data_IF_514484641417
#
_entry.id   IF_514484641417
#
_cell.length_a   1.000
_cell.length_b   1.000
_cell.length_c   1.000
_cell.angle_alpha   90.00
_cell.angle_beta   90.00
_cell.angle_gamma   90.00
#
_symmetry.space_group_name_H-M   'P 1'
#
loop_
_entity.id
_entity.type
_entity.pdbx_description
1 polymer ?
#
# COMPACT_ATOMS: atom_id res chain seq x y z
N UNK A 1 -3.43 -15.63 16.31
CA UNK A 1 -3.21 -14.64 16.73
C UNK A 1 -4.03 -13.62 16.11
N UNK A 2 -4.07 -12.73 16.89
CA UNK A 2 -4.58 -11.60 16.30
C UNK A 2 -4.11 -10.31 16.15
N UNK A 3 -4.14 -9.42 15.32
CA UNK A 3 -4.01 -7.83 14.80
C UNK A 3 -3.85 -7.25 16.15
N UNK A 4 -3.29 -6.02 16.28
CA UNK A 4 -3.09 -5.14 17.13
C UNK A 4 -4.03 -4.40 16.87
N UNK A 5 -5.31 -3.66 18.08
CA UNK A 5 -6.18 -2.81 17.78
C UNK A 5 -5.78 -1.49 16.83
N UNK A 6 -4.88 -1.15 17.25
CA UNK A 6 -4.06 0.25 16.27
C UNK A 6 -3.94 0.00 14.57
N UNK A 7 -3.99 -0.81 14.31
CA UNK A 7 -4.38 -1.06 12.75
C UNK A 7 -5.82 -0.81 12.64
N UNK A 8 -6.84 -0.69 13.46
CA UNK A 8 -8.13 -0.37 13.26
C UNK A 8 -8.90 0.45 13.02
N UNK A 9 -9.64 0.75 11.70
CA UNK A 9 -10.14 2.35 11.27
C UNK A 9 -11.03 2.28 11.42
N UNK A 10 -11.80 3.51 12.21
CA UNK A 10 -12.98 4.18 12.64
C UNK A 10 -14.17 4.34 11.46
N UNK A 11 -13.57 4.80 10.79
CA UNK A 11 -14.50 5.42 9.52
C UNK A 11 -14.53 5.06 8.10
N UNK A 12 -15.35 5.10 7.57
CA UNK A 12 -15.54 4.20 6.32
C UNK A 12 -14.89 5.42 5.28
N UNK A 13 -14.16 5.37 4.25
CA UNK A 13 -13.91 6.13 3.22
C UNK A 13 -15.26 6.32 2.14
N UNK A 14 -15.42 7.95 1.97
CA UNK A 14 -16.17 8.55 1.47
C UNK A 14 -15.83 7.81 -0.12
N UNK A 15 -16.72 7.95 -1.64
CA UNK A 15 -16.65 7.72 -2.51
C UNK A 15 -16.46 9.29 -3.34
N UNK A 16 -15.18 9.97 -3.81
CA UNK A 16 -15.54 11.49 -4.78
C UNK A 16 -15.68 11.15 -5.67
N UNK A 17 -16.78 12.06 -6.58
CA UNK A 17 -16.02 11.94 -8.15
C UNK A 17 -14.94 13.21 -8.30
N UNK A 18 -13.73 13.01 -9.57
CA UNK A 18 -13.11 13.56 -9.51
C UNK A 18 -13.31 13.92 -11.23
N UNK A 19 -13.50 14.99 -11.46
CA UNK A 19 -13.21 15.43 -13.15
C UNK A 19 -11.43 16.32 -13.44
N UNK A 20 -11.16 15.70 -14.55
CA UNK A 20 -9.71 16.17 -14.85
C UNK A 20 -9.76 17.32 -16.07
N UNK A 21 -8.79 18.06 -16.12
CA UNK A 21 -7.91 18.85 -17.54
C UNK A 21 -8.11 17.57 -18.48
N UNK A 22 -7.43 18.07 -19.66
CA UNK A 22 -7.60 16.93 -20.77
C UNK A 22 -6.25 16.17 -20.80
N UNK A 23 -4.89 16.93 -19.53
CA UNK A 23 -4.05 16.53 -20.08
C UNK A 23 -3.87 15.17 -18.87
N UNK A 24 -4.45 15.84 -17.96
CA UNK A 24 -4.70 14.87 -16.53
C UNK A 24 -5.83 13.33 -17.11
N UNK A 25 -6.32 13.68 -18.30
CA UNK A 25 -7.29 12.60 -18.72
C UNK A 25 -6.57 11.60 -19.19
N UNK A 26 -5.70 12.13 -20.38
CA UNK A 26 -4.85 11.55 -21.33
C UNK A 26 -4.01 11.07 -20.36
N UNK A 27 -3.72 11.27 -19.25
CA UNK A 27 -2.11 10.27 -18.34
C UNK A 27 -3.23 9.26 -17.56
N UNK A 28 -4.37 9.79 -17.16
CA UNK A 28 -5.19 8.26 -16.20
C UNK A 28 -5.17 7.44 -17.99
N UNK A 29 -5.86 8.21 -18.87
CA UNK A 29 -5.90 6.84 -19.79
C UNK A 29 -4.83 5.83 -20.33
N UNK A 30 -3.63 6.69 -20.41
CA UNK A 30 -2.69 6.02 -20.74
C UNK A 30 -1.82 4.93 -19.11
N UNK A 31 -2.68 5.10 -17.88
CA UNK A 31 -1.74 4.27 -17.02
C UNK A 31 -1.48 4.95 -16.09
N UNK A 32 -0.70 6.16 -16.32
CA UNK A 32 -0.46 6.79 -15.14
C UNK A 32 -0.70 6.79 -14.08
N UNK A 33 0.34 6.00 -13.04
CA UNK A 33 -0.30 6.13 -11.53
C UNK A 33 -0.35 6.97 -11.01
N UNK A 34 0.12 8.31 -11.00
CA UNK A 34 -0.56 9.80 -10.50
C UNK A 34 -1.03 10.52 -11.54
N UNK A 35 -2.31 11.26 -10.33
CA UNK A 35 -2.89 12.65 -10.58
C UNK A 35 -2.10 13.68 -9.78
N UNK A 36 -1.73 14.71 -10.34
CA UNK A 36 -1.36 15.72 -9.69
C UNK A 36 -2.26 17.10 -9.43
N UNK A 37 -2.16 17.60 -8.55
CA UNK A 37 -3.36 18.24 -8.15
C UNK A 37 -3.70 19.17 -8.85
N UNK A 38 -2.55 19.95 -9.87
CA UNK A 38 -2.86 21.33 -10.64
C UNK A 38 -3.54 20.21 -11.88
N UNK A 39 -3.99 19.18 -12.07
CA UNK A 39 -4.86 18.13 -13.01
C UNK A 39 -6.11 18.22 -12.93
N UNK A 40 -6.94 18.40 -11.60
CA UNK A 40 -8.13 18.37 -10.72
C UNK A 40 -8.77 19.60 -11.40
N UNK A 41 -9.73 19.44 -11.37
CA UNK A 41 -10.25 20.93 -12.24
C UNK A 41 -11.94 20.28 -11.36
N UNK A 42 -12.53 19.72 -11.34
CA UNK A 42 -13.52 19.10 -9.93
C UNK A 42 -13.40 18.18 -9.07
N UNK A 43 -14.40 18.69 -7.44
CA UNK A 43 -14.32 17.55 -6.70
C UNK A 43 -15.77 17.58 -6.41
N UNK A 44 -16.56 16.61 -5.69
CA UNK A 44 -18.20 17.07 -5.78
C UNK A 44 -18.35 17.30 -4.24
N UNK A 45 -17.50 17.10 -3.22
CA UNK A 45 -17.49 16.89 -2.29
C UNK A 45 -16.20 17.40 -1.36
N UNK A 46 -16.11 17.96 -0.04
CA UNK A 46 -14.85 17.96 0.67
C UNK A 46 -14.21 16.57 0.84
N UNK A 47 -13.32 16.12 0.20
CA UNK A 47 -12.22 14.98 0.19
C UNK A 47 -11.06 14.91 1.47
N UNK A 48 -11.28 14.11 1.61
CA UNK A 48 -10.10 13.15 2.85
C UNK A 48 -9.25 12.65 2.56
N UNK A 49 -8.06 12.56 2.72
CA UNK A 49 -7.06 11.51 2.47
C UNK A 49 -7.46 10.25 3.17
N UNK A 50 -7.29 9.90 2.13
CA UNK A 50 -8.05 7.93 1.99
C UNK A 50 -9.29 7.80 1.49
N UNK A 51 -9.61 9.11 0.62
CA UNK A 51 -11.27 8.94 0.42
C UNK A 51 -11.02 7.72 -0.99
N UNK A 52 -11.69 7.43 -1.38
CA UNK A 52 -11.75 6.89 -3.08
C UNK A 52 -12.26 7.58 -3.89
N UNK A 53 -11.27 8.29 -4.66
CA UNK A 53 -11.93 9.24 -5.92
C UNK A 53 -11.62 7.87 -7.17
N UNK A 54 -13.15 8.45 -7.87
CA UNK A 54 -13.66 7.82 -8.68
C UNK A 54 -13.56 9.11 -10.22
N UNK A 55 -13.06 8.54 -11.04
CA UNK A 55 -12.38 9.49 -11.71
C UNK A 55 -13.55 9.45 -13.27
N UNK A 56 -14.17 10.36 -14.00
CA UNK A 56 -15.10 10.75 -14.96
C UNK A 56 -14.37 11.43 -15.72
N UNK A 57 -14.36 10.78 -17.07
CA UNK A 57 -14.11 11.67 -18.64
C UNK A 57 -14.84 12.77 -18.46
N UNK A 58 -14.15 13.79 -19.25
CA UNK A 58 -14.87 15.52 -19.28
C UNK A 58 -15.96 15.02 -20.30
N UNK A 59 -16.25 14.54 -20.98
CA UNK A 59 -16.89 14.72 -22.42
C UNK A 59 -18.60 13.91 -22.20
N UNK A 60 -17.90 12.45 -21.32
CA UNK A 60 -19.17 11.76 -21.69
C UNK A 60 -19.45 11.01 -19.74
N UNK A 61 -19.28 11.77 -19.28
CA UNK A 61 -19.42 11.15 -17.54
C UNK A 61 -19.12 9.88 -17.45
N UNK A 62 -17.98 8.91 -18.31
CA UNK A 62 -18.07 7.19 -17.68
C UNK A 62 -16.57 7.53 -16.87
N UNK A 63 -16.73 6.74 -16.06
CA UNK A 63 -15.66 6.21 -15.30
C UNK A 63 -14.23 6.12 -16.21
N UNK A 64 -13.14 6.64 -15.97
CA UNK A 64 -12.00 6.39 -16.57
C UNK A 64 -10.65 5.69 -16.09
N UNK A 65 -10.81 5.61 -14.33
CA UNK A 65 -10.23 5.42 -13.36
C UNK A 65 -10.22 5.13 -11.89
N UNK A 66 -10.34 4.44 -11.22
CA UNK A 66 -10.28 4.95 -9.91
C UNK A 66 -8.41 4.65 -8.92
N UNK A 67 -8.78 6.00 -8.02
CA UNK A 67 -7.72 6.31 -7.27
C UNK A 67 -7.71 6.32 -5.76
N UNK A 68 -6.83 6.55 -4.58
CA UNK A 68 -6.77 7.18 -3.46
C UNK A 68 -6.40 8.86 -3.55
N UNK A 69 -7.48 9.56 -3.08
CA UNK A 69 -7.03 10.92 -2.80
C UNK A 69 -6.25 11.06 -1.44
N UNK A 70 -5.15 11.92 -1.42
CA UNK A 70 -3.92 12.58 -0.74
C UNK A 70 -4.12 14.21 -0.15
N UNK A 71 -5.08 14.31 0.58
CA UNK A 71 -5.42 15.47 0.97
C UNK A 71 -3.80 16.75 1.12
N UNK A 72 -2.81 16.00 1.77
CA UNK A 72 -1.20 16.55 1.84
C UNK A 72 -0.90 16.36 0.76
N UNK A 73 -0.74 15.94 -0.50
CA UNK A 73 0.37 15.68 -1.30
C UNK A 73 0.29 16.15 -2.43
N UNK A 74 0.86 16.72 -3.19
CA UNK A 74 0.78 17.07 -4.82
C UNK A 74 0.77 16.24 -6.03
N UNK A 75 0.78 14.99 -5.68
CA UNK A 75 -0.01 13.65 -6.12
C UNK A 75 -1.33 13.32 -5.04
N UNK A 76 -1.97 13.98 -5.95
CA UNK A 76 -3.40 14.43 -5.20
C UNK A 76 -3.96 13.31 -5.15
N UNK A 77 -4.27 11.86 -6.61
CA UNK A 77 -4.35 10.65 -6.40
C UNK A 77 -3.76 9.57 -6.76
N UNK A 78 -3.46 8.92 -5.90
CA UNK A 78 -2.89 7.81 -6.39
C UNK A 78 -3.17 6.57 -6.91
N UNK A 79 -3.48 6.44 -8.20
CA UNK A 79 -4.17 5.34 -9.17
C UNK A 79 -3.99 4.13 -8.37
N UNK A 80 -5.04 3.71 -8.32
CA UNK A 80 -5.13 1.96 -8.51
C UNK A 80 -5.83 1.11 -9.28
N UNK A 81 -6.55 1.77 -10.68
CA UNK A 81 -7.16 0.90 -11.87
C UNK A 81 -7.10 2.20 -12.74
N UNK A 82 -6.76 1.96 -14.04
CA UNK A 82 -7.10 2.78 -15.00
C UNK A 82 -8.04 2.11 -16.31
N UNK A 83 -9.14 2.54 -16.41
CA UNK A 83 -9.77 1.65 -17.51
C UNK A 83 -11.02 2.25 -17.16
N UNK A 84 -12.12 1.12 -18.07
CA UNK A 84 -13.59 1.83 -18.31
C UNK A 84 -14.32 0.77 -17.78
N UNK A 85 -13.36 -0.37 -17.80
CA UNK A 85 -14.31 -1.84 -17.02
C UNK A 85 -14.90 -1.54 -15.79
N UNK A 86 -15.65 -1.73 -15.22
CA UNK A 86 -16.55 -1.74 -13.17
C UNK A 86 -15.17 -2.60 -12.92
N UNK A 87 -14.60 -1.86 -11.89
CA UNK A 87 -13.77 -2.56 -10.29
C UNK A 87 -14.52 -1.98 -9.31
N UNK A 88 -14.49 -2.40 -8.49
CA UNK A 88 -15.05 -2.99 -7.32
C UNK A 88 -13.20 -2.43 -5.89
N UNK A 89 -13.09 -1.60 -5.50
CA UNK A 89 -12.08 -1.21 -4.31
C UNK A 89 -11.95 -2.03 -3.48
N UNK A 90 -12.29 -2.99 -3.29
CA UNK A 90 -12.41 -4.19 -1.61
C UNK A 90 -11.45 -4.70 -1.40
N UNK A 91 -11.48 -5.64 -0.03
CA UNK A 91 -10.87 -6.21 0.91
C UNK A 91 -10.14 -7.82 -0.66
N UNK A 92 -10.96 -7.84 -1.59
CA UNK A 92 -10.85 -8.83 -2.62
C UNK A 92 -10.04 -8.65 -3.55
N UNK A 93 -10.22 -7.36 -4.33
CA UNK A 93 -9.42 -6.47 -5.02
C UNK A 93 -7.89 -6.06 -4.31
N UNK A 94 -7.69 -6.43 -3.30
CA UNK A 94 -6.15 -5.94 -2.80
C UNK A 94 -5.78 -7.08 -2.58
N UNK A 95 -6.57 -8.49 -1.80
CA UNK A 95 -6.16 -9.72 -2.19
C UNK A 95 -5.82 -10.44 -3.44
N UNK A 96 -6.60 -10.18 -4.46
CA UNK A 96 -5.85 -10.83 -5.77
C UNK A 96 -4.85 -9.92 -6.18
N UNK A 97 -4.97 -8.84 -5.87
CA UNK A 97 -3.18 -7.98 -6.02
C UNK A 97 -2.23 -8.37 -5.68
N UNK A 98 -2.41 -9.10 -4.59
CA UNK A 98 -1.15 -9.47 -3.29
C UNK A 98 -0.83 -10.86 -3.70
N UNK A 99 -2.01 -11.52 -4.16
CA UNK A 99 -1.83 -13.28 -4.74
C UNK A 99 -0.89 -12.86 -6.40
N UNK A 100 -0.92 -12.29 -7.21
CA UNK A 100 -0.33 -11.62 -8.36
C UNK A 100 0.80 -11.07 -7.92
N UNK A 101 1.12 -10.29 -7.29
CA UNK A 101 2.46 -9.54 -6.57
C UNK A 101 3.89 -11.10 -6.09
N UNK A 102 2.59 -11.69 -4.99
CA UNK A 102 3.38 -12.70 -4.71
C UNK A 102 3.84 -13.88 -5.79
N UNK A 103 3.05 -14.53 -6.75
CA UNK A 103 2.85 -15.42 -7.88
C UNK A 103 4.68 -14.93 -8.67
N UNK A 104 4.57 -13.58 -8.94
CA UNK A 104 5.54 -13.32 -9.74
C UNK A 104 6.67 -13.78 -8.86
N UNK A 105 7.67 -13.43 -7.31
CA UNK A 105 8.30 -13.49 -6.54
C UNK A 105 8.55 -15.04 -6.13
N UNK A 106 7.84 -16.22 -6.57
CA UNK A 106 7.85 -17.35 -6.15
C UNK A 106 9.08 -18.10 -7.58
N UNK A 107 9.65 -17.71 -8.05
CA UNK A 107 11.09 -18.24 -8.74
C UNK A 107 11.98 -17.93 -7.67
N UNK A 108 11.88 -16.64 -7.47
CA UNK A 108 12.88 -16.29 -6.23
C UNK A 108 13.11 -17.36 -4.87
N UNK A 109 12.07 -17.89 -4.38
CA UNK A 109 12.30 -18.28 -3.36
C UNK A 109 12.86 -20.41 -3.83
N UNK A 110 12.83 -19.88 -5.14
CA UNK A 110 13.78 -21.55 -5.54
C UNK A 110 15.24 -21.74 -5.42
N UNK A 111 15.88 -20.49 -5.24
CA UNK A 111 17.11 -20.00 -5.27
C UNK A 111 17.44 -20.07 -3.64
N UNK A 112 17.53 -21.17 -2.43
CA UNK A 112 17.29 -20.94 -1.15
C UNK A 112 17.71 -19.60 -0.74
N UNK A 113 16.31 -18.72 -0.96
CA UNK A 113 16.21 -17.70 -0.80
C UNK A 113 15.08 -17.35 0.30
N UNK A 114 15.19 -16.97 1.35
CA UNK A 114 13.79 -17.06 2.05
C UNK A 114 13.33 -15.17 2.70
N UNK A 115 14.10 -14.55 1.91
CA UNK A 115 14.03 -13.07 1.53
C UNK A 115 13.66 -12.15 0.62
N UNK A 116 12.58 -11.57 0.62
CA UNK A 116 12.13 -11.11 -0.53
C UNK A 116 11.22 -9.95 -0.62
N UNK A 117 11.27 -8.89 -1.06
CA UNK A 117 9.90 -8.04 -1.46
C UNK A 117 8.81 -8.66 -2.37
N UNK A 118 8.16 -8.71 -1.36
CA UNK A 118 6.73 -8.78 -1.76
C UNK A 118 5.66 -8.04 -2.68
N UNK A 119 5.43 -6.90 -1.97
CA UNK A 119 5.12 -5.56 -2.62
C UNK A 119 6.08 -4.44 -3.01
N UNK A 120 6.18 -4.14 -4.53
CA UNK A 120 6.76 -3.13 -4.53
C UNK A 120 6.00 -1.43 -5.22
N UNK A 121 5.25 -1.40 -4.23
CA UNK A 121 4.58 0.06 -4.64
C UNK A 121 3.55 0.10 -5.52
N UNK A 122 3.96 0.89 -6.64
CA UNK A 122 2.78 1.13 -7.79
C UNK A 122 2.98 0.01 -8.56
N UNK A 123 4.39 -0.74 -8.64
CA UNK A 123 4.71 -1.69 -9.30
C UNK A 123 3.56 -3.31 -9.30
N UNK A 124 3.18 -2.91 -8.01
CA UNK A 124 2.10 -4.53 -7.55
C UNK A 124 0.71 -3.37 -7.37
N UNK A 125 0.35 -2.35 -7.73
CA UNK A 125 -0.65 -2.08 -7.65
C UNK A 125 -0.82 -1.28 -5.79
N UNK A 126 -0.17 -1.22 -5.43
CA UNK A 126 0.11 -0.36 -3.80
C UNK A 126 0.90 1.08 -3.48
N UNK A 127 -0.09 1.95 -4.33
CA UNK A 127 1.26 3.18 -4.26
C UNK A 127 1.50 3.56 -2.97
N UNK A 128 2.71 3.56 -2.84
CA UNK A 128 3.27 4.04 -1.33
C UNK A 128 3.21 3.31 -0.17
N UNK A 129 3.29 2.04 -1.08
CA UNK A 129 3.39 0.95 0.47
C UNK A 129 4.13 -0.35 -0.09
N UNK A 130 5.16 -0.28 1.01
CA UNK A 130 5.96 -1.82 0.68
C UNK A 130 5.40 -2.93 1.68
N UNK A 131 5.98 -3.99 1.36
CA UNK A 131 5.83 -5.21 1.89
C UNK A 131 7.14 -6.08 1.74
N UNK A 132 8.11 -6.20 2.94
CA UNK A 132 9.39 -7.31 2.43
C UNK A 132 9.46 -8.01 3.86
N UNK A 133 9.62 -9.53 3.00
CA UNK A 133 9.70 -10.26 4.55
C UNK A 133 10.88 -10.88 4.32
N UNK A 134 11.50 -10.89 5.72
CA UNK A 134 12.69 -11.44 6.33
C UNK A 134 12.80 -12.84 7.19
N UNK A 135 13.05 -14.09 6.36
CA UNK A 135 12.32 -15.13 6.89
C UNK A 135 10.50 -15.34 7.26
N UNK A 136 10.40 -15.19 8.25
CA UNK A 136 9.23 -15.47 9.35
C UNK A 136 8.76 -13.95 9.86
N UNK A 137 9.71 -13.03 9.52
CA UNK A 137 8.83 -11.35 9.76
C UNK A 137 8.42 -10.94 8.32
N UNK A 138 7.30 -10.12 7.97
CA UNK A 138 6.65 -9.03 7.51
C UNK A 138 7.23 -7.54 7.80
N UNK A 139 7.67 -6.99 6.95
CA UNK A 139 7.61 -5.65 7.30
C UNK A 139 7.05 -4.88 6.04
N UNK A 140 6.35 -4.21 6.39
CA UNK A 140 5.24 -3.39 6.00
C UNK A 140 5.57 -1.90 6.32
N UNK A 141 5.92 -0.66 5.54
CA UNK A 141 6.04 0.47 5.68
C UNK A 141 5.06 1.20 4.49
N UNK A 142 4.33 2.09 5.12
CA UNK A 142 3.62 3.04 4.47
C UNK A 142 4.18 4.12 4.77
N UNK A 143 3.89 4.83 3.30
CA UNK A 143 4.46 6.35 2.83
C UNK A 143 3.22 7.57 3.25
N UNK A 144 1.85 6.73 3.09
CA UNK A 144 1.10 7.91 3.26
C UNK A 144 -0.23 7.46 3.71
N UNK A 145 -0.75 8.15 3.97
CA UNK A 145 -2.18 8.00 4.98
C UNK A 145 -3.13 7.26 4.00
N UNK A 146 -3.18 7.32 2.95
CA UNK A 146 -3.79 6.93 2.41
C UNK A 146 -4.37 5.78 2.86
N UNK A 147 -3.55 4.43 3.23
CA UNK A 147 -3.52 3.36 3.12
C UNK A 147 -4.48 2.59 4.62
N UNK A 148 -4.53 3.78 5.65
CA UNK A 148 -4.94 3.71 6.79
C UNK A 148 -6.58 2.88 7.15
N UNK A 149 -7.67 3.93 6.12
CA UNK A 149 -8.65 2.62 5.41
C UNK A 149 -8.60 1.15 5.48
N UNK A 150 -7.46 1.02 4.58
CA UNK A 150 -7.41 -0.04 4.31
C UNK A 150 -6.66 -1.19 4.53
N UNK A 151 -5.84 -0.46 5.75
CA UNK A 151 -4.63 -1.58 6.67
C UNK A 151 -4.91 -2.30 6.75
N UNK A 152 -5.79 -2.85 7.57
CA UNK A 152 -6.10 -4.01 8.42
C UNK A 152 -6.50 -5.44 7.35
N UNK A 153 -7.44 -4.75 6.36
CA UNK A 153 -7.31 -6.14 5.49
C UNK A 153 -6.58 -6.77 4.68
N UNK A 154 -5.61 -5.49 4.61
CA UNK A 154 -4.40 -5.55 3.56
C UNK A 154 -3.27 -6.29 4.30
N UNK A 155 -2.55 -5.70 5.48
CA UNK A 155 -2.01 -6.88 6.56
C UNK A 155 -2.50 -8.30 7.05
N UNK A 156 -3.73 -8.31 6.85
CA UNK A 156 -3.96 -9.46 6.79
C UNK A 156 -4.04 -10.73 5.79
N UNK A 157 -3.87 -10.16 4.50
CA UNK A 157 -4.00 -10.42 3.38
C UNK A 157 -2.27 -10.81 3.09
N UNK A 158 -1.55 -9.75 3.16
CA UNK A 158 -0.26 -10.01 3.33
C UNK A 158 0.35 -10.97 4.13
N UNK A 159 0.25 -11.15 5.30
CA UNK A 159 0.25 -11.93 6.26
C UNK A 159 0.10 -13.28 5.73
N UNK A 160 -1.05 -13.86 5.66
CA UNK A 160 -0.92 -14.68 5.32
C UNK A 160 -0.69 -15.63 3.70
N UNK A 161 -0.57 -14.69 2.58
CA UNK A 161 0.01 -14.93 1.37
C UNK A 161 1.64 -15.16 1.87
N UNK A 162 2.20 -14.33 2.93
CA UNK A 162 3.41 -14.44 2.96
C UNK A 162 3.93 -15.96 4.03
N UNK A 163 2.80 -16.34 4.70
CA UNK A 163 2.82 -17.07 5.34
C UNK A 163 3.43 -16.69 6.31
N UNK A 164 3.91 -14.96 7.49
CA UNK A 164 4.79 -14.75 7.98
C UNK A 164 4.45 -14.81 9.69
N UNK A 165 4.93 -15.22 10.25
CA UNK A 165 4.54 -15.16 11.48
C UNK A 165 4.38 -13.67 12.78
N UNK A 166 5.27 -13.34 12.17
CA UNK A 166 5.23 -11.64 12.81
C UNK A 166 5.04 -10.76 12.02
N UNK A 167 4.17 -9.41 12.23
CA UNK A 167 4.15 -8.34 11.14
C UNK A 167 4.94 -6.81 11.78
N UNK A 168 5.51 -6.74 11.33
CA UNK A 168 6.08 -5.17 12.16
C UNK A 168 5.79 -3.87 10.62
N UNK A 169 5.00 -3.25 11.45
CA UNK A 169 4.76 -1.79 10.83
C UNK A 169 5.73 -0.83 10.59
N UNK A 170 6.40 -0.29 9.65
CA UNK A 170 6.97 0.95 9.10
C UNK A 170 6.32 2.34 8.83
N UNK A 171 6.65 3.29 8.95
CA UNK A 171 6.13 4.66 8.51
C UNK A 171 7.20 5.08 8.08
N UNK A 172 7.23 6.46 7.47
CA UNK A 172 7.83 7.28 6.44
C UNK A 172 7.73 8.35 7.88
N UNK A 173 8.67 9.42 8.23
CA UNK A 173 8.58 10.44 9.03
C UNK A 173 7.46 11.38 8.67
N UNK A 174 6.70 11.38 7.53
CA UNK A 174 5.59 12.56 7.45
C UNK A 174 4.61 11.86 8.51
N UNK A 175 4.33 10.35 8.86
CA UNK A 175 3.39 9.62 8.91
C UNK A 175 3.31 9.50 10.68
N UNK A 176 5.13 9.45 11.07
CA UNK A 176 5.42 8.97 12.58
C UNK A 176 5.30 10.55 13.01
N UNK A 177 4.88 11.23 12.46
CA UNK A 177 4.71 12.58 13.57
C UNK A 177 2.99 13.41 13.21
N UNK A 178 2.37 12.65 12.75
CA UNK A 178 0.68 12.66 12.57
C UNK A 178 0.18 12.05 13.91
N UNK A 179 -0.93 12.63 14.01
CA UNK A 179 -1.97 12.86 14.70
C UNK A 179 -2.96 12.15 14.09
N UNK A 180 -3.21 12.13 13.01
CA UNK A 180 -4.83 10.61 12.64
C UNK A 180 -4.56 9.30 12.80
N UNK A 181 -3.74 8.86 13.14
CA UNK A 181 -3.10 7.23 13.89
C UNK A 181 -2.70 6.87 15.00
N UNK A 182 -2.75 5.81 15.13
CA UNK A 182 -1.77 5.38 16.89
C UNK A 182 -1.08 3.99 16.58
N UNK A 183 -0.25 4.15 15.16
CA UNK A 183 0.26 3.22 14.68
C UNK A 183 1.89 4.11 15.36
N UNK A 184 3.18 3.44 15.50
CA UNK A 184 4.18 3.39 16.07
C UNK A 184 4.92 3.28 14.86
N UNK A 185 6.51 3.65 14.62
CA UNK A 185 7.44 3.09 13.33
C UNK A 185 7.99 1.82 14.56
N UNK A 186 8.26 0.82 13.59
CA UNK A 186 8.14 -0.74 14.20
C UNK A 186 7.56 -1.05 15.25
N UNK A 187 6.87 -0.74 15.24
CA UNK A 187 5.16 -1.42 16.08
C UNK A 187 5.30 -2.71 15.39
N UNK A 188 5.44 -4.18 16.13
CA UNK A 188 4.82 -5.52 16.03
C UNK A 188 2.61 -4.83 16.07
N UNK A 189 2.36 -5.37 15.10
CA UNK A 189 1.06 -5.35 14.98
C UNK A 189 0.50 -6.61 14.54
N UNK A 190 1.28 -7.70 14.49
CA UNK A 190 0.70 -9.22 14.78
C UNK A 190 1.82 -10.14 15.17
N UNK A 191 1.66 -11.23 15.92
CA UNK A 191 2.67 -12.13 16.16
C UNK A 191 3.55 -11.55 17.23
N UNK A 192 4.54 -12.25 17.94
CA UNK A 192 5.42 -12.23 18.35
C UNK A 192 7.19 -12.25 17.83
N UNK A 193 7.76 -10.84 18.27
CA UNK A 193 9.23 -10.67 17.35
C UNK A 193 10.00 -11.04 18.46
N UNK A 194 11.02 -12.12 18.34
CA UNK A 194 11.85 -12.75 19.26
C UNK A 194 12.67 -11.68 19.70
N UNK A 195 13.58 -10.90 18.08
CA UNK A 195 14.86 -10.50 18.18
C UNK A 195 14.64 -9.31 17.21
N UNK A 196 14.69 -7.70 17.28
CA UNK A 196 14.75 -7.12 16.68
C UNK A 196 15.87 -7.40 15.30
N UNK A 197 16.78 -7.97 15.34
CA UNK A 197 17.71 -8.46 14.20
C UNK A 197 17.40 -9.91 13.61
N UNK A 198 16.74 -9.77 12.60
CA UNK A 198 16.29 -11.06 11.75
C UNK A 198 17.37 -11.22 11.11
N UNK A 199 17.80 -13.14 10.94
CA UNK A 199 18.42 -13.98 10.50
C UNK A 199 17.61 -13.97 9.53
N UNK A 200 18.19 -14.25 8.05
CA UNK A 200 17.80 -14.93 6.70
C UNK A 200 19.09 -15.43 5.70
N UNK A 201 18.17 -16.18 4.57
CA UNK A 201 19.38 -16.51 3.73
C UNK A 201 18.57 -16.09 2.39
N UNK A 202 19.80 -15.97 1.39
CA UNK A 202 19.58 -15.17 -0.08
C UNK A 202 20.62 -15.83 -0.98
N UNK A 203 20.40 -16.70 -1.64
CA UNK A 203 21.27 -17.65 -2.72
C UNK A 203 22.05 -18.27 -2.11
N UNK A 204 21.50 -18.91 -0.55
CA UNK A 204 22.68 -19.66 -0.13
C UNK A 204 23.72 -18.60 1.32
N UNK A 205 23.33 -17.66 1.33
CA UNK A 205 24.30 -16.80 1.87
C UNK A 205 23.62 -16.24 3.46
N UNK A 206 24.29 -16.33 3.95
CA UNK A 206 23.36 -15.33 5.63
C UNK A 206 23.16 -14.44 5.58
N UNK A 207 22.42 -13.53 5.96
CA UNK A 207 22.16 -11.83 6.30
C UNK A 207 21.64 -12.03 7.56
N UNK A 208 21.36 -10.48 8.27
CA UNK A 208 20.35 -9.83 8.47
C UNK A 208 19.74 -8.65 8.51
N UNK A 209 18.93 -8.68 9.20
CA UNK A 209 18.21 -6.83 8.96
C UNK A 209 17.60 -6.65 10.41
N UNK A 210 17.80 -5.46 11.08
CA UNK A 210 16.98 -4.99 12.13
C UNK A 210 15.61 -4.54 11.25
N UNK A 211 14.96 -4.98 11.31
CA UNK A 211 13.26 -4.63 11.17
C UNK A 211 12.77 -3.44 12.55
N UNK A 212 13.28 -2.90 13.11
CA UNK A 212 12.51 -2.00 13.83
C UNK A 212 13.32 -0.84 13.74
N UNK A 213 14.62 -0.76 13.48
CA UNK A 213 15.58 0.47 13.30
C UNK A 213 16.77 0.47 12.25
N UNK A 214 16.28 -0.94 11.48
CA UNK A 214 17.08 -0.68 10.14
C UNK A 214 16.80 0.28 9.19
N UNK A 215 17.86 0.63 8.12
CA UNK A 215 17.01 1.36 6.87
C UNK A 215 16.07 1.01 6.46
N UNK A 216 15.09 1.33 5.75
CA UNK A 216 14.23 1.47 4.61
C UNK A 216 13.50 0.23 5.80
N UNK A 217 12.82 -1.09 5.59
CA UNK A 217 12.13 -2.24 6.24
C UNK A 217 13.48 -2.80 7.12
N UNK A 218 14.76 -2.79 6.45
CA UNK A 218 15.72 -3.58 7.98
C UNK A 218 17.40 -3.57 6.92
N UNK A 219 16.83 -3.61 5.21
CA UNK A 219 17.64 -4.60 4.42
C UNK A 219 17.52 -3.69 3.53
N UNK A 220 18.33 -3.68 2.11
CA UNK A 220 18.66 -2.78 0.98
C UNK A 220 17.67 -3.35 -0.27
#
# INVERSE_FOLDING_TARGET
MQFSKNIKYTSIPNQIAVKLNAKGEQFVLKGHPWVFSNSITKINTDAKTGDLAIIFSKNKNRVIGLGLYDANSPIRIKMLHSGIEKVEINSEFFQNNIKEAFKKRQTLLKTNTNSYRLIFGENDGFPGLIADVYASVLVVKIYSEIWLPYLEPILESLQHTSNAKTVVIRLSRGLENSKSHQLKNGEVVYGTLENEVVAFVEHGVNFSANVIKGHKTGYF
#
